data_IF_904657039382
#
_entry.id   IF_904657039382
#
_cell.length_a   1.000
_cell.length_b   1.000
_cell.length_c   1.000
_cell.angle_alpha   90.00
_cell.angle_beta   90.00
_cell.angle_gamma   90.00
#
_symmetry.space_group_name_H-M   'P 1'
#
loop_
_entity.id
_entity.type
_entity.pdbx_description
1 polymer ?
#
# COMPACT_ATOMS: atom_id res chain seq x y z
N UNK A 1 -0.06 -42.66 -56.63
CA UNK A 1 -1.02 -42.03 -56.41
C UNK A 1 -0.99 -41.15 -55.11
N UNK A 2 -0.75 -39.69 -55.15
CA UNK A 2 -0.09 -38.53 -54.45
C UNK A 2 -1.36 -37.79 -54.27
N UNK A 3 -2.11 -37.80 -53.21
CA UNK A 3 -3.44 -36.77 -53.01
C UNK A 3 -2.57 -36.09 -51.98
N UNK A 4 -2.19 -34.48 -52.28
CA UNK A 4 -1.89 -32.86 -51.50
C UNK A 4 -2.90 -32.88 -50.46
N UNK A 5 -2.91 -32.46 -49.22
CA UNK A 5 -4.12 -31.46 -48.75
C UNK A 5 -3.83 -30.39 -48.90
N UNK A 6 -4.75 -29.17 -49.00
CA UNK A 6 -5.23 -27.79 -49.04
C UNK A 6 -4.81 -27.52 -47.83
N UNK A 7 -3.86 -26.28 -47.65
CA UNK A 7 -3.60 -25.18 -46.97
C UNK A 7 -5.16 -24.36 -46.42
N UNK A 8 -4.69 -25.12 -44.89
CA UNK A 8 -5.57 -24.60 -43.87
C UNK A 8 -5.45 -22.64 -43.98
N UNK A 9 -6.54 -22.01 -43.56
CA UNK A 9 -6.57 -20.25 -42.98
C UNK A 9 -5.36 -20.10 -42.10
N UNK A 10 -4.44 -19.10 -42.65
CA UNK A 10 -3.37 -18.42 -42.04
C UNK A 10 -4.14 -18.30 -40.43
N UNK A 11 -2.87 -18.38 -39.27
CA UNK A 11 -2.62 -18.15 -37.77
C UNK A 11 -2.81 -16.79 -37.86
N UNK A 12 -3.88 -16.24 -37.27
CA UNK A 12 -4.22 -15.19 -36.78
C UNK A 12 -3.19 -14.53 -35.71
N UNK A 13 -2.05 -13.43 -36.07
CA UNK A 13 -1.25 -13.00 -35.69
C UNK A 13 -1.52 -12.45 -34.57
N UNK A 14 -0.97 -12.97 -33.07
CA UNK A 14 -1.09 -12.31 -32.13
C UNK A 14 -0.61 -10.82 -32.36
N UNK A 15 -1.07 -9.51 -31.54
CA UNK A 15 -0.63 -8.22 -31.89
C UNK A 15 0.81 -7.99 -30.78
N UNK A 16 1.69 -7.66 -31.33
CA UNK A 16 3.24 -7.46 -30.83
C UNK A 16 2.70 -6.07 -30.41
N UNK A 17 3.04 -5.59 -28.96
CA UNK A 17 2.65 -4.32 -29.23
C UNK A 17 4.14 -3.26 -29.81
N UNK A 18 3.71 -2.08 -30.57
CA UNK A 18 4.46 -1.69 -31.16
C UNK A 18 4.72 -0.39 -30.80
N UNK A 19 6.35 -0.59 -30.11
CA UNK A 19 6.97 0.45 -30.19
C UNK A 19 7.13 2.13 -30.17
N UNK A 20 6.38 2.60 -29.90
CA UNK A 20 6.46 3.98 -30.22
C UNK A 20 7.27 4.97 -29.29
N UNK A 21 8.01 4.65 -29.34
CA UNK A 21 9.49 6.34 -28.93
C UNK A 21 8.64 7.63 -29.33
N UNK A 22 7.70 8.01 -28.46
CA UNK A 22 8.06 9.71 -29.00
C UNK A 22 6.57 10.32 -28.57
N UNK A 23 6.15 9.97 -27.68
CA UNK A 23 4.54 10.97 -27.11
C UNK A 23 4.87 10.79 -25.74
N UNK A 24 4.28 12.72 -25.33
CA UNK A 24 3.97 12.13 -23.99
C UNK A 24 3.20 10.92 -23.50
N UNK A 25 3.50 10.38 -22.60
CA UNK A 25 2.67 9.24 -22.01
C UNK A 25 1.30 9.91 -21.24
N UNK A 26 -0.32 9.79 -22.23
CA UNK A 26 -1.26 10.25 -22.16
C UNK A 26 -2.13 8.90 -20.94
N UNK A 27 -1.65 9.73 -19.41
CA UNK A 27 -2.32 9.09 -18.17
C UNK A 27 -3.56 9.72 -18.08
N UNK A 28 -4.65 8.36 -18.13
CA UNK A 28 -5.71 8.66 -17.79
C UNK A 28 -6.14 8.50 -15.86
N UNK A 29 -6.47 9.53 -15.57
CA UNK A 29 -7.17 8.69 -13.94
C UNK A 29 -8.57 9.46 -14.03
N UNK A 30 -9.50 8.31 -13.16
CA UNK A 30 -10.59 8.18 -13.12
C UNK A 30 -10.98 8.21 -11.80
N UNK A 31 -11.80 8.91 -10.93
CA UNK A 31 -12.07 9.04 -9.49
C UNK A 31 -13.64 9.63 -9.62
N UNK A 32 -14.16 8.69 -8.93
CA UNK A 32 -15.59 9.24 -8.08
C UNK A 32 -15.76 10.50 -7.08
N UNK A 33 -16.51 11.59 -7.20
CA UNK A 33 -16.55 12.23 -6.82
C UNK A 33 -18.10 12.73 -6.15
N UNK A 34 -18.36 12.00 -5.12
CA UNK A 34 -19.31 12.90 -4.40
C UNK A 34 -19.54 14.13 -4.45
N UNK A 35 -20.22 15.10 -5.15
CA UNK A 35 -20.83 16.38 -4.68
C UNK A 35 -21.99 16.89 -4.21
N UNK A 36 -22.35 17.40 -2.98
CA UNK A 36 -23.15 17.74 -2.28
C UNK A 36 -24.30 18.27 -3.21
N UNK A 37 -25.68 17.95 -3.55
CA UNK A 37 -26.75 18.38 -4.12
C UNK A 37 -27.05 19.89 -4.75
N UNK A 38 -26.21 20.40 -5.49
CA UNK A 38 -27.20 22.09 -5.40
C UNK A 38 -28.65 21.61 -6.31
N UNK A 39 -29.74 22.63 -5.98
CA UNK A 39 -31.06 22.22 -6.77
C UNK A 39 -30.64 22.83 -8.01
N UNK A 40 -29.99 22.06 -9.05
CA UNK A 40 -30.09 23.36 -10.34
C UNK A 40 -29.17 22.02 -11.29
N UNK A 41 -29.45 21.81 -12.60
CA UNK A 41 -28.54 21.20 -14.22
C UNK A 41 -27.22 21.30 -13.66
N UNK A 42 -26.48 20.22 -13.85
CA UNK A 42 -24.94 20.23 -13.06
C UNK A 42 -24.11 21.02 -14.56
N UNK A 43 -23.96 22.50 -14.57
CA UNK A 43 -23.24 23.13 -15.37
C UNK A 43 -21.72 23.28 -15.07
N UNK A 44 -21.01 22.29 -15.99
CA UNK A 44 -19.39 22.42 -15.48
C UNK A 44 -19.06 23.91 -15.50
N UNK A 45 -19.64 24.77 -16.48
CA UNK A 45 -19.33 26.02 -16.46
C UNK A 45 -19.69 26.88 -15.50
N UNK A 46 -20.76 26.80 -14.58
CA UNK A 46 -21.17 27.49 -13.14
C UNK A 46 -20.55 26.74 -11.74
N UNK A 47 -19.73 25.89 -11.71
CA UNK A 47 -19.06 25.13 -10.53
C UNK A 47 -17.82 24.94 -11.16
N UNK A 48 -16.70 25.33 -11.60
CA UNK A 48 -15.92 25.68 -12.38
C UNK A 48 -14.80 25.44 -11.48
N UNK A 49 -14.91 26.54 -10.32
CA UNK A 49 -13.71 26.30 -9.24
C UNK A 49 -14.24 24.98 -8.37
N UNK A 50 -14.86 24.46 -8.03
CA UNK A 50 -15.25 23.19 -7.38
C UNK A 50 -14.43 22.24 -7.77
N UNK A 51 -15.22 21.40 -9.01
CA UNK A 51 -14.17 19.95 -10.01
C UNK A 51 -12.64 20.63 -10.24
N UNK A 52 -12.67 21.94 -11.06
CA UNK A 52 -10.99 22.36 -10.69
C UNK A 52 -10.05 22.22 -10.11
N UNK A 53 -10.78 22.63 -8.75
CA UNK A 53 -9.76 22.21 -7.35
C UNK A 53 -9.85 21.04 -7.07
N UNK A 54 -11.06 20.19 -6.96
CA UNK A 54 -10.53 18.77 -6.91
C UNK A 54 -9.63 17.77 -8.10
N UNK A 55 -9.66 18.37 -8.95
CA UNK A 55 -8.85 17.90 -10.26
C UNK A 55 -7.28 18.11 -10.18
N UNK A 56 -7.50 19.49 -9.48
CA UNK A 56 -6.12 19.91 -9.21
C UNK A 56 -5.71 18.92 -8.35
N UNK A 57 -5.78 19.36 -6.81
CA UNK A 57 -5.52 18.42 -6.19
C UNK A 57 -5.59 16.64 -6.08
N UNK A 58 -6.55 16.15 -6.93
CA UNK A 58 -5.76 15.02 -7.05
C UNK A 58 -4.70 14.69 -8.20
N UNK A 59 -4.69 15.47 -9.29
CA UNK A 59 -3.53 15.53 -10.26
C UNK A 59 -2.03 16.08 -9.61
N UNK A 60 -2.24 16.90 -8.89
CA UNK A 60 -1.04 16.97 -7.33
C UNK A 60 -0.53 15.68 -6.62
N UNK A 61 -1.53 15.21 -6.47
CA UNK A 61 -2.08 14.12 -5.36
C UNK A 61 -1.61 12.69 -6.25
N UNK A 62 -1.91 12.50 -7.42
CA UNK A 62 -1.47 11.49 -8.14
C UNK A 62 0.24 12.02 -9.18
N UNK A 63 0.52 12.94 -9.20
CA UNK A 63 1.70 13.19 -9.92
C UNK A 63 2.95 13.20 -9.17
N UNK A 64 2.51 13.74 -7.68
CA UNK A 64 3.67 13.71 -6.87
C UNK A 64 4.21 12.28 -6.30
N UNK A 65 3.44 10.95 -6.64
CA UNK A 65 3.69 9.57 -6.15
C UNK A 65 2.36 9.30 -5.17
N UNK A 66 2.31 8.20 -5.30
CA UNK A 66 0.96 7.56 -4.69
C UNK A 66 1.45 7.51 -3.04
N UNK A 67 1.23 8.14 -2.07
CA UNK A 67 0.93 8.09 -0.36
C UNK A 67 0.29 6.29 -0.05
N UNK A 68 1.41 5.17 0.00
CA UNK A 68 0.85 3.87 0.07
C UNK A 68 0.73 3.38 1.65
N UNK A 69 -0.07 2.38 1.73
CA UNK A 69 -0.35 2.14 3.14
C UNK A 69 1.43 1.72 3.83
N UNK A 70 2.23 1.41 2.63
CA UNK A 70 3.92 1.39 3.53
C UNK A 70 4.63 2.44 3.85
N UNK A 71 3.88 3.66 3.11
CA UNK A 71 4.14 4.99 3.51
C UNK A 71 3.72 5.59 5.06
N UNK A 72 2.12 5.34 5.07
CA UNK A 72 1.54 5.17 6.50
C UNK A 72 2.04 4.34 7.42
N UNK A 73 1.95 3.35 7.11
CA UNK A 73 2.25 2.20 8.05
C UNK A 73 4.18 2.37 8.98
N UNK A 74 5.11 3.44 8.02
CA UNK A 74 6.44 3.71 8.58
C UNK A 74 6.30 4.93 9.24
N UNK A 75 5.60 5.79 8.87
CA UNK A 75 5.39 7.13 9.44
C UNK A 75 4.92 6.52 11.44
N UNK A 76 3.77 5.93 11.38
CA UNK A 76 3.48 5.16 12.43
C UNK A 76 4.10 4.34 13.03
N UNK A 77 5.19 3.60 12.54
CA UNK A 77 6.46 3.20 13.35
C UNK A 77 7.03 3.93 13.50
N UNK A 78 7.54 5.03 12.53
CA UNK A 78 8.89 5.82 13.24
C UNK A 78 7.94 6.73 14.70
N UNK A 79 7.38 7.49 14.50
CA UNK A 79 6.83 8.43 15.57
C UNK A 79 6.23 7.84 16.83
N UNK A 80 5.88 6.30 17.12
CA UNK A 80 5.30 5.55 17.95
C UNK A 80 5.48 4.55 18.36
N UNK A 81 6.61 3.70 17.90
CA UNK A 81 7.25 2.50 18.06
C UNK A 81 8.28 2.17 18.48
N UNK A 82 8.89 1.83 19.88
CA UNK A 82 9.95 1.74 20.48
C UNK A 82 10.68 0.84 19.44
N UNK A 83 9.68 -0.35 18.65
CA UNK A 83 10.38 -1.49 17.87
C UNK A 83 9.32 -1.69 16.77
N UNK A 84 10.34 -2.18 15.45
CA UNK A 84 9.10 -2.12 14.06
C UNK A 84 9.90 -3.56 13.74
N UNK A 85 8.81 -4.46 13.33
CA UNK A 85 8.66 -5.34 12.61
C UNK A 85 8.37 -5.39 11.00
N UNK A 86 9.11 -5.60 10.44
CA UNK A 86 9.03 -5.60 8.89
C UNK A 86 8.99 -7.09 8.33
N UNK A 87 8.13 -7.67 7.90
CA UNK A 87 8.24 -8.87 7.32
C UNK A 87 7.77 -8.72 5.47
N UNK A 88 9.01 -9.51 4.84
CA UNK A 88 9.43 -8.79 3.19
C UNK A 88 10.15 -9.93 2.94
N UNK A 89 9.56 -10.32 1.57
CA UNK A 89 10.77 -11.62 0.91
C UNK A 89 11.48 -12.45 1.44
N UNK A 90 10.20 -13.19 2.60
CA UNK A 90 10.34 -13.89 3.01
C UNK A 90 11.46 -13.64 4.28
N UNK A 91 12.29 -12.80 4.68
CA UNK A 91 12.40 -12.12 6.14
C UNK A 91 11.63 -11.61 6.89
N UNK A 92 12.10 -11.76 8.34
CA UNK A 92 11.83 -10.47 9.49
C UNK A 92 13.14 -9.64 9.60
N UNK A 93 12.65 -8.83 9.30
CA UNK A 93 13.35 -7.22 9.88
C UNK A 93 12.99 -6.83 11.23
N UNK A 94 13.74 -6.30 11.75
CA UNK A 94 13.92 -6.08 13.45
C UNK A 94 14.51 -4.25 13.72
N UNK A 95 13.49 -3.31 13.98
CA UNK A 95 13.88 -1.70 13.39
C UNK A 95 14.05 -1.43 15.10
N UNK A 96 14.76 -0.75 15.40
CA UNK A 96 14.56 0.16 16.31
C UNK A 96 15.52 1.53 16.61
N UNK A 97 14.92 2.47 16.81
CA UNK A 97 15.96 4.13 16.77
C UNK A 97 16.57 4.24 17.39
N UNK A 98 17.48 4.06 16.59
CA UNK A 98 19.30 4.64 17.40
C UNK A 98 19.33 5.49 17.87
N UNK A 99 20.28 5.44 19.59
CA UNK A 99 20.59 7.06 20.17
C UNK A 99 21.73 8.01 18.91
N UNK A 100 20.40 8.85 19.38
CA UNK A 100 21.07 10.21 17.86
C UNK A 100 20.33 10.23 16.80
N UNK A 101 19.41 9.25 16.12
CA UNK A 101 19.25 9.13 15.06
C UNK A 101 17.86 9.72 15.15
N UNK A 102 17.78 10.79 13.41
CA UNK A 102 16.23 11.51 14.04
C UNK A 102 15.60 11.00 13.18
N UNK A 103 14.19 11.76 13.42
CA UNK A 103 13.38 10.67 13.10
C UNK A 103 13.06 10.46 12.10
N UNK A 104 12.82 11.27 10.82
CA UNK A 104 13.10 11.37 9.48
C UNK A 104 14.07 10.30 8.93
N UNK A 105 15.24 10.24 9.71
CA UNK A 105 15.94 9.44 9.34
C UNK A 105 15.90 7.98 9.41
N UNK A 106 15.39 7.55 10.96
CA UNK A 106 14.76 6.37 10.94
C UNK A 106 13.43 6.30 10.21
N UNK A 107 12.76 7.46 9.99
CA UNK A 107 11.58 6.54 8.92
C UNK A 107 11.90 6.11 7.60
N UNK A 108 13.01 6.47 7.19
CA UNK A 108 13.66 6.54 6.19
C UNK A 108 14.39 4.87 5.53
N UNK A 109 15.31 4.89 6.72
CA UNK A 109 15.67 3.26 7.42
C UNK A 109 14.63 2.35 7.35
N UNK A 110 13.77 2.46 8.03
CA UNK A 110 12.63 0.96 7.43
C UNK A 110 12.31 1.36 5.69
N UNK A 111 11.56 2.79 5.74
CA UNK A 111 10.89 2.57 4.16
C UNK A 111 11.89 1.89 2.86
N UNK A 112 13.16 2.25 3.20
CA UNK A 112 14.21 1.92 1.98
C UNK A 112 14.78 0.42 2.15
N UNK A 113 14.65 -0.04 3.56
CA UNK A 113 14.96 -1.38 3.76
C UNK A 113 15.92 -1.58 4.01
N UNK A 114 16.73 0.02 4.58
CA UNK A 114 18.41 0.07 5.20
C UNK A 114 17.98 -0.85 6.41
N UNK A 115 19.88 -0.51 6.92
CA UNK A 115 20.23 -1.70 7.55
C UNK A 115 19.67 -1.41 8.87
N UNK A 116 18.85 -2.89 9.14
CA UNK A 116 17.95 -3.33 9.75
C UNK A 116 18.88 -3.63 10.99
N UNK A 117 18.50 -3.55 12.69
CA UNK A 117 19.22 -4.12 13.85
C UNK A 117 19.40 -5.62 14.04
N UNK A 118 18.10 -6.23 13.56
CA UNK A 118 18.25 -7.58 13.03
C UNK A 118 17.89 -7.63 11.98
N UNK A 119 18.08 -9.04 11.08
CA UNK A 119 17.64 -9.47 9.50
C UNK A 119 17.97 -10.96 9.82
N UNK A 120 16.62 -11.74 9.57
CA UNK A 120 16.68 -12.98 10.33
C UNK A 120 15.82 -13.44 8.87
N UNK A 121 16.11 -14.46 8.12
CA UNK A 121 15.00 -15.98 6.80
C UNK A 121 14.90 -16.38 7.73
N UNK A 122 13.61 -16.60 7.82
CA UNK A 122 12.11 -17.48 8.53
C UNK A 122 11.68 -18.53 7.60
N UNK A 123 11.81 -19.61 7.75
CA UNK A 123 10.60 -20.85 7.14
C UNK A 123 9.36 -19.87 7.42
N UNK A 124 8.82 -19.40 8.45
CA UNK A 124 7.10 -18.97 8.84
C UNK A 124 8.01 -16.91 9.29
N UNK A 125 8.44 -16.37 8.43
CA UNK A 125 8.71 -14.85 9.00
C UNK A 125 7.28 -14.48 9.39
N UNK A 126 5.94 -14.45 8.89
CA UNK A 126 4.61 -14.23 9.59
C UNK A 126 4.09 -14.81 11.16
N UNK A 127 4.72 -16.12 11.21
CA UNK A 127 4.51 -16.78 12.52
C UNK A 127 5.40 -15.89 13.50
N UNK A 128 6.67 -16.26 13.01
CA UNK A 128 8.06 -15.63 13.77
C UNK A 128 7.74 -14.35 14.29
N UNK A 129 6.63 -13.21 13.42
CA UNK A 129 6.52 -11.15 13.80
C UNK A 129 5.47 -11.93 14.67
N UNK A 130 4.49 -12.66 14.23
CA UNK A 130 3.66 -12.88 15.26
C UNK A 130 3.63 -13.15 16.83
N UNK A 131 4.49 -14.42 16.78
CA UNK A 131 5.19 -14.34 18.25
C UNK A 131 6.12 -13.58 18.98
N UNK A 132 6.78 -12.61 17.86
CA UNK A 132 7.42 -11.67 18.65
C UNK A 132 6.56 -10.20 18.91
N UNK A 133 5.53 -10.42 18.91
CA UNK A 133 4.45 -9.55 18.38
C UNK A 133 3.10 -9.87 19.71
N UNK A 134 3.60 -10.77 20.67
CA UNK A 134 2.39 -11.47 21.40
C UNK A 134 2.31 -10.52 22.76
N UNK A 135 1.19 -10.64 23.38
CA UNK A 135 1.38 -10.17 24.53
C UNK A 135 1.75 -8.30 24.92
N UNK A 136 1.84 -8.37 23.70
CA UNK A 136 2.16 -6.50 23.68
C UNK A 136 1.13 -5.36 22.83
N UNK A 137 1.53 -4.24 23.04
CA UNK A 137 0.83 -3.27 22.79
C UNK A 137 0.93 -3.18 21.02
N UNK A 138 0.53 -3.39 20.07
CA UNK A 138 0.76 -3.45 18.67
C UNK A 138 -0.28 -2.53 17.86
N UNK A 139 0.16 -2.07 16.30
CA UNK A 139 -0.60 -1.71 15.55
C UNK A 139 0.16 -2.08 13.99
N UNK A 140 -1.13 -3.36 13.76
CA UNK A 140 -0.47 -4.05 13.12
C UNK A 140 -0.89 -3.12 11.42
N UNK A 141 0.17 -3.30 10.74
CA UNK A 141 -0.49 -2.49 9.09
C UNK A 141 -0.40 -3.45 8.06
N UNK A 142 -1.21 -4.48 7.52
CA UNK A 142 -1.08 -5.46 6.76
C UNK A 142 -1.49 -5.45 5.27
N UNK A 143 -0.87 -6.47 4.31
CA UNK A 143 -1.73 -6.25 3.32
C UNK A 143 -2.23 -7.71 3.27
N UNK A 144 -1.50 -8.98 4.05
CA UNK A 144 -2.61 -10.24 3.99
C UNK A 144 -2.60 -10.15 5.68
N UNK A 145 -3.64 -10.37 6.19
CA UNK A 145 -3.71 -10.31 7.76
C UNK A 145 -2.94 -12.11 8.44
N UNK A 146 -1.68 -11.80 7.57
CA UNK A 146 -1.03 -13.33 8.06
C UNK A 146 -0.15 -13.47 9.44
N UNK A 147 0.37 -12.50 9.94
CA UNK A 147 0.35 -12.28 10.91
C UNK A 147 -0.53 -12.56 12.11
N UNK A 148 -0.39 -13.61 13.45
CA UNK A 148 -1.28 -13.77 14.16
C UNK A 148 -0.59 -13.34 15.55
N UNK A 149 -0.71 -12.16 16.15
CA UNK A 149 0.16 -11.60 17.60
C UNK A 149 -0.59 -11.64 18.91
N UNK A 150 -0.88 -13.48 19.33
CA UNK A 150 -1.61 -13.98 20.32
C UNK A 150 -1.39 -12.87 21.52
N UNK A 151 -2.30 -13.01 22.22
CA UNK A 151 -2.72 -12.00 23.53
C UNK A 151 -2.34 -10.51 23.28
N UNK A 152 -2.22 -10.32 22.04
CA UNK A 152 -1.79 -8.62 21.90
C UNK A 152 -2.88 -8.05 22.05
N UNK A 153 -2.99 -6.35 22.16
CA UNK A 153 -3.89 -5.39 22.65
C UNK A 153 -3.34 -4.35 20.99
N UNK A 154 -4.59 -3.44 21.21
CA UNK A 154 -4.09 -2.53 19.72
C UNK A 154 -4.66 -2.16 18.99
N UNK A 155 -4.12 -2.41 17.94
CA UNK A 155 -5.25 -2.03 16.56
C UNK A 155 -4.54 -2.91 15.14
N UNK A 156 -5.15 -3.07 14.22
CA UNK A 156 -5.14 -3.60 13.13
C UNK A 156 -5.61 -3.12 12.18
N UNK A 157 -4.98 -2.74 10.55
CA UNK A 157 -5.50 -2.40 9.68
C UNK A 157 -4.97 -3.45 8.79
N UNK A 158 -5.75 -4.44 7.64
CA UNK A 158 -5.38 -5.40 6.83
C UNK A 158 -5.97 -4.87 5.64
N UNK A 159 -5.20 -5.25 4.39
CA UNK A 159 -5.94 -4.92 2.80
C UNK A 159 -6.82 -6.39 2.85
N UNK A 160 -6.24 -7.25 2.92
CA UNK A 160 -7.27 -8.65 2.93
C UNK A 160 -7.32 -9.39 4.09
N UNK A 161 -8.30 -9.87 5.09
CA UNK A 161 -8.82 -10.79 5.79
C UNK A 161 -7.63 -12.33 5.65
N UNK A 162 -7.96 -12.66 7.27
CA UNK A 162 -6.50 -13.31 8.11
C UNK A 162 -6.38 -13.66 9.18
N UNK A 163 -5.80 -14.59 9.72
CA UNK A 163 -5.22 -15.00 11.17
C UNK A 163 -5.49 -13.80 11.77
N UNK A 164 -5.31 -12.67 11.36
CA UNK A 164 -4.76 -11.47 12.66
C UNK A 164 -6.82 -11.16 12.97
N UNK A 165 -7.26 -11.76 11.73
CA UNK A 165 -8.90 -10.99 12.96
C UNK A 165 -9.12 -11.80 13.87
N UNK A 166 -8.80 -12.62 14.35
CA UNK A 166 -8.89 -13.62 15.47
C UNK A 166 -8.08 -12.89 16.92
N UNK A 167 -7.48 -12.17 16.79
CA UNK A 167 -6.41 -11.65 17.43
C UNK A 167 -6.94 -10.94 18.92
N UNK A 168 -8.13 -10.24 18.46
CA UNK A 168 -9.25 -9.18 19.65
C UNK A 168 -8.68 -7.98 19.36
N UNK A 169 -7.94 -7.40 18.20
CA UNK A 169 -7.12 -6.29 17.51
C UNK A 169 -8.55 -5.32 17.02
N UNK A 170 -8.58 -3.89 17.54
CA UNK A 170 -9.28 -3.05 17.18
C UNK A 170 -9.16 -3.03 15.47
N UNK A 171 -10.69 -3.33 14.49
CA UNK A 171 -9.82 -3.19 13.23
C UNK A 171 -10.37 -1.58 12.85
N UNK A 172 -9.13 -1.54 11.65
CA UNK A 172 -8.82 0.51 11.66
C UNK A 172 -9.73 0.23 9.83
N UNK A 173 -10.15 1.59 9.84
CA UNK A 173 -10.36 1.47 8.57
C UNK A 173 -8.94 2.56 7.52
N UNK A 174 -8.85 2.47 6.43
CA UNK A 174 -7.95 3.25 5.95
C UNK A 174 -7.68 4.99 6.71
N UNK A 175 -8.85 5.49 6.44
CA UNK A 175 -8.75 6.90 6.90
C UNK A 175 -8.51 7.16 8.92
N UNK A 176 -8.56 5.77 9.61
CA UNK A 176 -8.43 5.49 10.86
C UNK A 176 -6.53 6.34 11.06
N UNK A 177 -6.26 5.24 10.18
CA UNK A 177 -5.02 4.81 10.23
C UNK A 177 -4.41 6.78 9.96
N UNK A 178 -4.92 7.10 8.74
CA UNK A 178 -4.37 8.88 8.25
C UNK A 178 -4.99 10.02 9.49
N UNK A 179 -6.22 9.62 9.89
CA UNK A 179 -6.11 10.64 11.10
C UNK A 179 -5.39 10.53 12.43
N UNK A 180 -5.03 9.44 12.61
CA UNK A 180 -4.10 9.21 13.84
C UNK A 180 -2.27 9.68 13.32
N UNK A 181 -2.02 10.33 11.99
CA UNK A 181 -0.87 11.10 12.02
C UNK A 181 -1.33 12.48 12.09
N UNK A 182 -2.28 13.31 12.23
CA UNK A 182 -2.36 14.41 12.15
C UNK A 182 -2.40 15.14 14.15
#
# INVERSE_FOLDING_TARGET
MRVSPRPGPAARGTPRPRSMRGGLARAFLWADVHLSSDPGHHSVGRHRTGPGRIAQDLSGHFSSGRTTLWDVAVRHAAARAEETLVVRDGELLRYSRRLGEPLPGFARRIRTGGEADQRRKAAGPAADAGRAASDRRVLSALADGSVAPDGASGAVYRLRPGPVDGCGLEPLAAQDLVARLA
#
